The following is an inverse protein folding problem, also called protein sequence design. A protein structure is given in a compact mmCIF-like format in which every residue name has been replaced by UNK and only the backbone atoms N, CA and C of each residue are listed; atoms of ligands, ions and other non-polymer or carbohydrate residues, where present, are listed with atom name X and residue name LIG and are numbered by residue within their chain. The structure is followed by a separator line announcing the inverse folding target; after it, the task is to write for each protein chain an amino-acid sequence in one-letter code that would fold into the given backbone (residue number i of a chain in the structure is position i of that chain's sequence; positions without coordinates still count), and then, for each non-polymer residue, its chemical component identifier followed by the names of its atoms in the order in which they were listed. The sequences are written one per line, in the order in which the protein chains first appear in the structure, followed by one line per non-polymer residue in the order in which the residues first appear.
data_IF_908125346130
#
_entry.id   IF_908125346130
#
_cell.length_a   1.000
_cell.length_b   1.000
_cell.length_c   1.000
_cell.angle_alpha   90.00
_cell.angle_beta   90.00
_cell.angle_gamma   90.00
#
_symmetry.space_group_name_H-M   'P 1'
#
loop_
_entity.id
_entity.type
_entity.pdbx_description
1 polymer ?
#
# COMPACT_ATOMS: atom_id res chain seq x y z
N UNK A 1 5.32 31.26 15.32
CA UNK A 1 5.73 30.57 14.72
C UNK A 1 5.88 30.96 13.24
N UNK A 2 7.13 30.61 12.87
CA UNK A 2 7.10 30.66 10.80
C UNK A 2 6.59 29.22 10.05
N UNK A 3 5.82 29.70 9.52
CA UNK A 3 5.35 28.29 8.60
C UNK A 3 5.73 28.49 7.09
N UNK A 4 6.75 27.71 6.89
CA UNK A 4 7.24 27.66 5.16
C UNK A 4 6.46 26.60 4.37
N UNK A 5 5.78 27.58 4.20
CA UNK A 5 4.57 25.98 2.61
C UNK A 5 5.19 26.49 1.03
N UNK A 6 5.98 25.38 0.85
CA UNK A 6 6.49 24.83 -0.68
C UNK A 6 5.83 23.88 -1.57
N UNK A 7 5.36 23.70 -2.74
CA UNK A 7 5.06 23.44 -3.79
C UNK A 7 6.23 21.93 -3.33
N UNK A 8 5.71 20.89 -3.85
CA UNK A 8 6.62 19.28 -4.13
C UNK A 8 7.31 20.03 -5.57
N UNK A 9 8.45 20.34 -5.99
CA UNK A 9 9.10 19.99 -7.19
C UNK A 9 9.81 18.74 -7.45
N UNK A 10 9.41 17.72 -8.51
CA UNK A 10 10.06 16.68 -8.33
C UNK A 10 10.34 16.69 -10.52
N UNK A 11 11.66 16.14 -10.52
CA UNK A 11 11.69 15.57 -11.92
C UNK A 11 10.86 14.69 -12.52
N UNK A 12 10.35 14.47 -13.59
CA UNK A 12 9.23 13.93 -14.48
C UNK A 12 9.79 12.20 -13.81
N UNK A 13 10.96 11.66 -13.77
CA UNK A 13 11.49 10.48 -13.26
C UNK A 13 11.06 10.37 -11.74
N UNK A 14 10.85 11.24 -10.77
CA UNK A 14 10.70 11.33 -9.23
C UNK A 14 9.29 10.97 -9.28
N UNK A 15 7.93 11.78 -9.93
CA UNK A 15 6.61 11.49 -10.20
C UNK A 15 6.37 10.32 -10.49
N UNK A 16 7.02 10.23 -11.59
CA UNK A 16 6.65 8.30 -11.74
C UNK A 16 6.85 7.36 -10.97
N UNK A 17 8.23 7.69 -9.96
CA UNK A 17 8.15 6.63 -8.95
C UNK A 17 7.30 6.90 -7.70
N UNK A 18 6.75 7.90 -7.89
CA UNK A 18 5.50 8.27 -6.88
C UNK A 18 4.53 7.40 -7.11
N UNK A 19 4.32 7.74 -8.40
CA UNK A 19 2.69 6.82 -9.16
C UNK A 19 2.69 5.81 -8.77
N UNK A 20 3.75 5.12 -9.17
CA UNK A 20 4.38 3.46 -9.33
C UNK A 20 3.96 3.36 -7.27
N UNK A 21 4.50 3.67 -6.58
CA UNK A 21 4.42 3.67 -5.27
C UNK A 21 3.04 3.81 -4.66
N UNK A 22 1.71 4.66 -5.54
CA UNK A 22 0.80 4.85 -5.23
C UNK A 22 -0.27 3.79 -5.46
N UNK A 23 0.08 3.49 -6.76
CA UNK A 23 -0.34 2.25 -7.83
C UNK A 23 -0.56 0.97 -6.69
N UNK A 24 0.54 0.26 -6.21
CA UNK A 24 1.08 -0.75 -5.22
C UNK A 24 0.17 -0.22 -4.01
N UNK A 25 0.41 0.45 -3.13
CA UNK A 25 -0.36 1.12 -2.34
C UNK A 25 -2.49 0.64 -2.48
N UNK A 26 -2.73 1.36 -3.71
CA UNK A 26 -3.77 1.19 -3.53
C UNK A 26 -4.60 -0.17 -4.23
N UNK A 27 -3.33 -1.12 -4.80
CA UNK A 27 -3.43 -2.54 -4.87
C UNK A 27 -3.25 -3.11 -3.73
N UNK A 28 -2.55 -3.04 -2.82
CA UNK A 28 -2.81 -3.72 -1.57
C UNK A 28 -3.61 -3.66 -0.62
N UNK A 29 -3.96 -2.22 -0.82
CA UNK A 29 -5.06 -1.84 0.06
C UNK A 29 -6.97 -2.36 -0.65
N UNK A 30 -6.99 -2.56 -1.98
CA UNK A 30 -7.96 -3.09 -2.40
C UNK A 30 -8.06 -4.89 -2.36
N UNK A 31 -6.87 -5.55 -2.47
CA UNK A 31 -6.78 -7.06 -2.58
C UNK A 31 -7.18 -7.07 -0.93
N UNK A 32 -6.79 -6.27 0.02
CA UNK A 32 -7.23 -6.58 1.37
C UNK A 32 -9.14 -6.08 1.41
N UNK A 33 -9.33 -5.33 0.91
CA UNK A 33 -10.67 -5.14 0.73
C UNK A 33 -11.47 -6.76 -0.08
N UNK A 34 -10.95 -6.89 -1.10
CA UNK A 34 -11.79 -8.05 -1.52
C UNK A 34 -11.23 -9.46 -0.72
N UNK A 35 -10.11 -9.52 -0.14
CA UNK A 35 -10.31 -10.52 0.88
C UNK A 35 -10.89 -10.43 1.76
N UNK A 36 -11.83 -9.26 2.26
CA UNK A 36 -12.54 -9.76 3.77
C UNK A 36 -13.33 -9.89 3.08
N UNK A 37 -14.08 -9.54 2.07
CA UNK A 37 -15.66 -10.12 1.06
C UNK A 37 -15.45 -11.55 0.84
N UNK A 38 -14.22 -11.70 0.42
CA UNK A 38 -14.29 -13.05 0.61
C UNK A 38 -14.45 -14.01 1.78
N UNK A 39 -14.27 -13.47 3.13
CA UNK A 39 -14.50 -13.73 4.14
C UNK A 39 -12.99 -14.78 4.50
N UNK A 40 -11.85 -14.25 4.07
CA UNK A 40 -10.35 -14.62 4.35
C UNK A 40 -9.68 -13.84 5.07
N UNK A 41 -10.10 -12.02 5.20
CA UNK A 41 -9.35 -11.66 6.44
C UNK A 41 -10.70 -11.22 7.14
N UNK A 42 -10.36 -12.00 8.56
CA UNK A 42 -11.42 -11.10 9.75
C UNK A 42 -11.10 -10.24 10.56
N UNK A 43 -9.27 -9.85 10.64
CA UNK A 43 -8.94 -8.73 11.70
C UNK A 43 -7.86 -8.26 11.44
N UNK A 44 -7.42 -7.01 11.75
CA UNK A 44 -6.63 -6.50 11.94
C UNK A 44 -5.08 -7.05 11.28
N UNK A 45 -5.24 -8.22 12.08
CA UNK A 45 -3.45 -8.98 12.04
C UNK A 45 -3.60 -10.17 10.66
N UNK A 46 -4.94 -10.06 10.27
CA UNK A 46 -4.95 -11.04 9.17
C UNK A 46 -4.70 -9.84 8.04
N UNK A 47 -4.78 -8.96 7.95
CA UNK A 47 -4.85 -8.36 6.67
C UNK A 47 -3.37 -7.48 6.73
N UNK A 48 -2.71 -7.73 7.93
CA UNK A 48 -0.87 -7.69 7.87
C UNK A 48 -0.39 -8.96 6.88
N UNK A 49 -1.33 -10.26 8.04
CA UNK A 49 -0.86 -11.64 6.94
C UNK A 49 -0.54 -11.56 5.50
N UNK A 50 -2.44 -11.25 5.02
CA UNK A 50 -2.42 -10.55 3.72
C UNK A 50 -1.29 -9.81 2.98
N UNK A 51 -0.57 -8.92 3.32
CA UNK A 51 0.20 -8.08 2.93
C UNK A 51 1.29 -8.83 2.33
N UNK A 52 1.87 -9.70 3.53
CA UNK A 52 3.01 -10.96 3.42
C UNK A 52 2.29 -11.55 2.01
N UNK A 53 1.66 -12.06 2.24
CA UNK A 53 0.93 -13.24 1.08
C UNK A 53 1.37 -11.90 -0.26
N UNK A 54 1.16 -11.32 -0.20
CA UNK A 54 0.82 -10.55 -1.59
C UNK A 54 2.04 -9.87 -1.96
N UNK A 55 3.38 -9.43 -1.01
CA UNK A 55 4.34 -9.60 -1.13
C UNK A 55 5.26 -10.86 -1.87
N UNK A 56 4.98 -12.06 -1.36
CA UNK A 56 5.97 -13.03 -1.30
C UNK A 56 5.28 -13.67 -2.78
N UNK A 57 3.75 -13.50 -3.41
CA UNK A 57 3.59 -13.59 -4.55
C UNK A 57 4.22 -13.17 -5.92
N UNK A 58 4.97 -13.94 -6.94
CA UNK A 58 5.69 -13.50 -8.13
C UNK A 58 4.77 -13.22 -8.93
N UNK A 59 3.75 -13.52 -8.95
CA UNK A 59 2.46 -12.89 -10.06
C UNK A 59 2.45 -11.51 -9.54
N UNK A 60 3.08 -10.76 -8.75
CA UNK A 60 2.88 -9.68 -8.15
C UNK A 60 4.07 -8.51 -8.20
N UNK A 61 5.72 -8.94 -8.44
CA UNK A 61 6.85 -8.09 -7.73
C UNK A 61 7.08 -7.22 -7.24
N UNK A 62 6.33 -6.48 -7.84
CA UNK A 62 6.58 -5.16 -7.59
C UNK A 62 5.96 -4.87 -6.25
N UNK A 63 5.28 -5.55 -5.53
CA UNK A 63 4.55 -5.14 -4.43
C UNK A 63 6.10 -5.39 -3.32
N UNK A 64 6.94 -6.59 -3.33
CA UNK A 64 8.00 -6.18 -2.33
C UNK A 64 8.91 -5.32 -2.48
N UNK A 65 8.56 -4.67 -3.55
CA UNK A 65 9.35 -3.48 -3.84
C UNK A 65 8.94 -1.74 -2.73
N UNK A 66 7.42 -1.91 -2.30
CA UNK A 66 7.09 -1.26 -1.44
C UNK A 66 7.35 -2.07 -0.13
N UNK A 67 7.51 -0.84 0.61
CA UNK A 67 8.08 -1.01 2.44
C UNK A 67 7.00 -2.25 2.99
N UNK A 68 7.51 -2.85 3.81
CA UNK A 68 6.50 -3.72 4.68
C UNK A 68 5.93 -2.61 5.18
N UNK A 69 6.34 -1.14 5.75
CA UNK A 69 5.28 -0.36 6.89
C UNK A 69 4.48 0.07 5.85
N UNK A 70 4.76 0.52 4.86
CA UNK A 70 3.51 1.44 3.48
C UNK A 70 2.17 0.24 3.58
N UNK A 71 2.99 -0.93 2.99
CA UNK A 71 2.06 -1.91 2.81
C UNK A 71 0.73 -2.01 3.98
N UNK A 72 1.74 -2.22 5.28
CA UNK A 72 0.88 -2.54 6.49
C UNK A 72 0.02 -1.33 6.39
N UNK A 73 0.38 0.35 6.42
CA UNK A 73 -0.51 1.02 6.46
C UNK A 73 -1.45 1.08 5.41
N UNK A 74 -1.61 0.86 3.92
CA UNK A 74 -2.41 0.54 3.06
C UNK A 74 -3.74 -0.28 3.87
N UNK A 75 -3.47 -1.69 4.67
CA UNK A 75 -4.18 -2.33 4.69
C UNK A 75 -4.96 -2.07 6.37
N UNK A 76 -4.33 -1.15 7.17
CA UNK A 76 -4.79 -0.35 8.13
C UNK A 76 -6.55 0.46 7.50
N UNK A 77 -5.39 0.81 6.50
CA UNK A 77 -6.26 2.13 6.05
C UNK A 77 -7.84 1.19 5.24
N UNK A 78 -7.43 0.09 4.67
CA UNK A 78 -8.97 -0.81 4.36
C UNK A 78 -9.70 -1.31 5.77
N UNK A 79 -8.98 -1.80 6.84
CA UNK A 79 -9.66 -1.93 7.65
C UNK A 79 -10.05 -1.23 8.91
N UNK A 80 -9.72 0.10 8.21
CA UNK A 80 -10.35 1.45 9.51
C UNK A 80 -12.02 1.90 8.81
N UNK A 81 -11.52 1.43 7.23
CA UNK A 81 -12.94 2.13 6.41
C UNK A 81 -14.20 1.96 7.06
#
# INVERSE_FOLDING_TARGET
MLVYEMKLKGTESQYRRLDEAIRTGRFVRNSVIRAWLDGQVKSRNDAYKHCKVLSDNQEFPWVARLNSMARQAHAERAWAS
#
